data_IF_796945967355
#
_entry.id   IF_796945967355
#
_cell.length_a   1.000
_cell.length_b   1.000
_cell.length_c   1.000
_cell.angle_alpha   90.00
_cell.angle_beta   90.00
_cell.angle_gamma   90.00
#
_symmetry.space_group_name_H-M   'P 1'
#
loop_
_entity.id
_entity.type
_entity.pdbx_description
1 polymer ?
#
# COMPACT_ATOMS: atom_id res chain seq x y z
N UNK A 1 -6.76 9.05 8.26
CA UNK A 1 -5.65 8.55 9.06
C UNK A 1 -4.60 9.19 8.69
N UNK A 2 -3.83 9.72 10.34
CA UNK A 2 -3.04 11.30 10.19
C UNK A 2 -1.61 10.23 9.89
N UNK A 3 -0.52 10.50 9.24
CA UNK A 3 0.36 9.89 9.48
C UNK A 3 1.35 10.14 10.86
N UNK A 4 1.73 9.00 10.77
CA UNK A 4 2.29 8.56 12.12
C UNK A 4 4.11 8.01 11.99
N UNK A 5 4.75 9.19 12.93
CA UNK A 5 6.15 8.71 12.81
C UNK A 5 6.28 7.52 13.86
N UNK A 6 6.87 6.30 13.15
CA UNK A 6 7.11 5.08 14.17
C UNK A 6 8.45 4.99 15.07
N UNK A 7 9.15 5.62 13.77
CA UNK A 7 11.18 5.54 14.13
C UNK A 7 11.73 7.03 13.85
N UNK A 8 12.17 7.26 14.01
CA UNK A 8 13.38 8.61 12.96
C UNK A 8 13.65 8.30 11.76
N UNK A 9 12.85 9.56 10.78
CA UNK A 9 12.50 9.52 9.25
C UNK A 9 11.77 8.18 8.74
N UNK A 10 11.25 7.13 9.54
CA UNK A 10 10.54 6.44 8.91
C UNK A 10 8.91 6.42 9.29
N UNK A 11 7.85 6.94 8.42
CA UNK A 11 6.46 7.75 8.53
C UNK A 11 4.94 6.29 7.85
N UNK A 12 4.51 6.28 9.01
CA UNK A 12 3.06 5.35 8.31
C UNK A 12 2.42 6.33 7.95
N UNK A 13 1.49 6.22 6.86
CA UNK A 13 0.61 6.43 6.52
C UNK A 13 -0.17 6.08 5.08
N UNK A 14 -1.51 6.49 5.36
CA UNK A 14 -2.00 5.94 4.28
C UNK A 14 -1.35 6.37 2.43
N UNK A 15 -1.50 5.45 1.83
CA UNK A 15 -1.10 5.63 0.31
C UNK A 15 -2.05 6.41 -0.53
N UNK A 16 -1.87 7.43 -1.38
CA UNK A 16 -2.29 7.82 -2.15
C UNK A 16 -2.09 7.49 -3.62
N UNK A 17 -2.80 8.64 -4.51
CA UNK A 17 -2.62 7.99 -5.73
C UNK A 17 -1.65 8.68 -6.52
N UNK A 18 -0.81 9.96 -5.82
CA UNK A 18 0.33 10.53 -6.21
C UNK A 18 1.34 10.08 -5.84
N UNK A 19 1.56 8.39 -4.69
CA UNK A 19 2.59 7.65 -4.31
C UNK A 19 3.29 6.80 -5.77
N UNK A 20 1.97 6.58 -6.80
CA UNK A 20 2.03 5.72 -7.80
C UNK A 20 3.49 4.78 -8.20
N UNK A 21 4.06 6.58 -9.10
CA UNK A 21 5.80 6.14 -8.89
C UNK A 21 6.16 5.81 -7.81
N UNK A 22 6.48 6.28 -6.92
CA UNK A 22 7.80 5.13 -5.46
C UNK A 22 7.01 4.05 -5.43
N UNK A 23 5.81 3.89 -5.45
CA UNK A 23 5.54 2.35 -5.19
C UNK A 23 5.82 1.54 -6.05
N UNK A 24 5.68 2.03 -7.64
CA UNK A 24 6.29 1.33 -8.85
C UNK A 24 7.81 1.25 -8.64
N UNK A 25 8.32 1.94 -8.19
CA UNK A 25 10.17 1.36 -8.15
C UNK A 25 10.49 1.12 -6.49
N UNK A 26 9.24 1.21 -5.67
CA UNK A 26 9.43 -0.19 -4.64
C UNK A 26 9.36 -1.41 -5.34
N UNK A 27 8.61 -1.72 -5.80
CA UNK A 27 8.08 -3.22 -6.58
C UNK A 27 9.62 -3.47 -7.63
N UNK A 28 9.55 -2.66 -8.21
CA UNK A 28 10.57 -2.69 -9.15
C UNK A 28 11.95 -3.19 -8.84
N UNK A 29 12.47 -2.08 -7.79
CA UNK A 29 13.65 -2.11 -6.74
C UNK A 29 13.77 -3.62 -6.03
N UNK A 30 12.66 -4.07 -5.11
CA UNK A 30 11.88 -5.56 -4.78
C UNK A 30 12.32 -6.51 -5.68
N UNK A 31 11.68 -6.48 -7.13
CA UNK A 31 11.30 -7.54 -8.47
C UNK A 31 11.65 -8.94 -7.41
N UNK A 32 13.14 -9.29 -7.57
CA UNK A 32 13.89 -10.54 -7.64
C UNK A 32 13.58 -10.85 -6.33
N UNK A 33 13.80 -10.16 -5.09
CA UNK A 33 13.46 -10.80 -3.60
C UNK A 33 11.83 -11.23 -3.08
N UNK A 34 11.22 -10.19 -3.92
CA UNK A 34 9.66 -10.82 -3.52
C UNK A 34 9.35 -11.99 -4.72
N UNK A 35 10.23 -12.09 -6.55
CA UNK A 35 9.40 -13.55 -6.92
C UNK A 35 9.07 -14.60 -5.92
N UNK A 36 9.64 -15.35 -4.87
CA UNK A 36 8.86 -16.58 -4.25
C UNK A 36 8.19 -16.31 -3.24
N UNK A 37 7.65 -14.94 -3.23
CA UNK A 37 6.38 -14.71 -2.05
C UNK A 37 5.25 -14.10 -2.20
N UNK A 38 5.30 -13.29 -3.94
CA UNK A 38 4.32 -12.87 -4.59
C UNK A 38 3.83 -13.47 -5.46
N UNK A 39 2.61 -13.09 -5.69
CA UNK A 39 1.89 -13.91 -7.00
C UNK A 39 2.16 -13.37 -8.19
N UNK A 40 2.32 -14.44 -9.67
CA UNK A 40 2.67 -14.12 -10.39
C UNK A 40 2.13 -12.40 -11.07
N UNK A 41 2.86 -11.28 -11.48
CA UNK A 41 2.44 -9.90 -11.55
C UNK A 41 2.59 -9.85 -13.02
N UNK A 42 1.71 -9.01 -13.35
CA UNK A 42 1.84 -8.45 -15.08
C UNK A 42 2.71 -7.37 -15.05
N UNK A 43 3.52 -7.26 -16.18
CA UNK A 43 4.33 -6.50 -16.22
C UNK A 43 3.82 -5.05 -16.28
N UNK A 44 2.78 -4.48 -16.69
CA UNK A 44 2.15 -3.63 -16.34
C UNK A 44 1.88 -3.69 -14.89
N UNK A 45 2.32 -4.43 -13.53
CA UNK A 45 1.47 -4.20 -12.46
C UNK A 45 2.85 -3.24 -11.82
N UNK A 46 4.51 -3.00 -12.18
CA UNK A 46 5.54 -2.20 -12.34
C UNK A 46 5.68 -1.29 -12.96
N UNK A 47 4.19 -0.46 -13.45
CA UNK A 47 4.29 0.45 -13.64
C UNK A 47 3.71 1.96 -12.99
N UNK A 48 3.94 2.75 -13.05
CA UNK A 48 3.40 4.15 -12.38
C UNK A 48 1.63 3.83 -13.31
N UNK A 49 1.89 3.99 -14.16
CA UNK A 49 0.01 3.72 -14.54
C UNK A 49 -0.36 3.10 -14.07
N UNK A 50 -0.19 1.80 -13.71
CA UNK A 50 -0.63 0.67 -13.04
C UNK A 50 -1.17 0.58 -11.76
N UNK A 51 -0.28 1.22 -10.94
CA UNK A 51 -0.35 1.52 -9.61
C UNK A 51 -1.49 2.47 -9.18
N UNK A 52 -0.82 3.46 -10.03
CA UNK A 52 -1.50 5.04 -9.77
C UNK A 52 -3.67 4.01 -9.75
N UNK A 53 -4.17 3.68 -10.90
CA UNK A 53 -5.49 3.04 -11.03
C UNK A 53 -5.89 2.15 -9.55
N UNK A 54 -4.99 1.29 -9.37
CA UNK A 54 -4.90 0.75 -8.45
C UNK A 54 -5.32 1.27 -6.89
N UNK A 55 -4.41 2.41 -6.86
CA UNK A 55 -4.38 3.14 -5.22
C UNK A 55 -5.76 4.41 -6.02
N UNK A 56 -6.18 5.11 -6.82
CA UNK A 56 -7.32 5.01 -7.03
C UNK A 56 -8.49 4.32 -6.43
N UNK A 57 -8.80 3.09 -6.96
CA UNK A 57 -9.39 2.01 -6.70
C UNK A 57 -9.58 2.06 -4.44
N UNK A 58 -8.26 1.83 -4.42
CA UNK A 58 -7.69 1.40 -3.01
C UNK A 58 -8.43 2.82 -1.99
N UNK A 59 -8.33 4.31 -2.78
CA UNK A 59 -8.85 5.33 -1.85
C UNK A 59 -10.19 5.51 -1.97
N UNK A 60 -11.03 5.04 -2.82
CA UNK A 60 -11.92 4.78 -3.10
C UNK A 60 -12.68 3.73 -1.92
N UNK A 61 -12.24 2.65 -1.62
CA UNK A 61 -12.35 1.81 -0.60
C UNK A 61 -12.07 2.31 0.79
N UNK A 62 -11.15 3.24 1.17
CA UNK A 62 -10.62 3.97 2.23
C UNK A 62 -11.86 4.82 2.41
N UNK A 63 -11.92 5.41 1.33
CA UNK A 63 -13.56 6.65 1.33
C UNK A 63 -14.60 6.24 2.43
N UNK A 64 -15.20 4.83 2.18
CA UNK A 64 -15.84 4.19 2.60
C UNK A 64 -15.96 3.11 3.94
N UNK A 65 -14.22 3.67 4.14
CA UNK A 65 -14.07 2.92 5.58
C UNK A 65 -14.01 0.99 5.02
N UNK A 66 -13.45 0.84 3.97
CA UNK A 66 -13.89 -0.81 3.63
C UNK A 66 -12.25 -1.20 3.63
N UNK A 67 -11.16 -0.33 3.20
CA UNK A 67 -10.10 -0.60 3.22
C UNK A 67 -9.19 0.29 4.12
N UNK A 68 -7.93 0.24 4.57
CA UNK A 68 -6.66 0.77 5.19
C UNK A 68 -5.70 0.45 3.98
N UNK A 69 -5.11 1.30 2.90
CA UNK A 69 -4.24 0.89 1.94
C UNK A 69 -2.77 1.73 2.78
N UNK A 70 -1.86 0.98 3.18
CA UNK A 70 -0.71 2.04 4.33
C UNK A 70 0.39 1.66 3.45
N UNK A 71 1.11 2.48 4.11
CA UNK A 71 2.72 2.03 3.97
C UNK A 71 3.90 2.55 4.80
N UNK A 72 4.89 2.29 4.67
CA UNK A 72 6.00 2.66 5.61
C UNK A 72 7.09 3.79 4.75
N UNK A 73 6.81 4.82 4.69
CA UNK A 73 8.07 5.78 3.95
C UNK A 73 9.10 6.30 4.97
N UNK A 74 10.54 5.95 4.38
CA UNK A 74 11.89 6.45 4.76
C UNK A 74 11.84 7.63 3.83
N UNK A 75 11.73 8.97 4.45
CA UNK A 75 12.00 10.05 3.37
C UNK A 75 10.78 9.93 2.24
N UNK A 76 11.37 9.98 1.16
CA UNK A 76 10.68 9.75 -0.17
C UNK A 76 10.40 8.03 -0.39
N UNK A 77 10.84 7.33 -0.09
CA UNK A 77 10.80 5.94 -0.52
C UNK A 77 10.44 5.18 0.46
N UNK A 78 9.29 4.33 -0.29
CA UNK A 78 8.13 3.41 0.14
C UNK A 78 9.03 2.05 0.44
N UNK A 79 9.23 1.89 1.85
CA UNK A 79 10.03 0.50 2.73
C UNK A 79 9.11 -0.82 2.91
N UNK A 80 7.92 -0.13 2.61
CA UNK A 80 7.14 -1.20 2.74
C UNK A 80 5.91 -0.81 2.87
N UNK A 81 4.44 -2.32 2.36
CA UNK A 81 3.20 -1.67 2.03
C UNK A 81 2.29 -3.05 3.03
N UNK A 82 1.36 -2.46 3.45
CA UNK A 82 0.14 -3.22 4.04
C UNK A 82 -1.45 -2.81 3.68
N UNK A 83 -2.37 -3.73 3.73
CA UNK A 83 -3.68 -3.38 3.24
C UNK A 83 -4.53 -4.12 4.50
N UNK A 84 -5.14 -3.04 5.08
CA UNK A 84 -6.02 -3.85 6.09
C UNK A 84 -7.42 -3.80 4.84
N UNK A 85 -8.37 -4.96 4.77
CA UNK A 85 -9.90 -5.13 4.23
C UNK A 85 -10.47 -5.95 5.05
N UNK A 86 -11.92 -6.10 4.49
CA UNK A 86 -12.57 -7.11 4.89
C UNK A 86 -13.11 -6.35 6.63
N UNK A 87 -13.01 -5.37 6.72
CA UNK A 87 -13.33 -4.86 8.26
C UNK A 87 -14.60 -4.70 8.83
N UNK A 88 -14.80 -5.60 9.90
CA UNK A 88 -15.83 -5.66 10.64
C UNK A 88 -16.07 -5.07 11.39
N UNK A 89 -16.98 -3.78 11.93
CA UNK A 89 -17.45 -3.13 12.79
C UNK A 89 -18.38 -3.27 13.77
N UNK A 90 -18.54 -4.52 14.11
CA UNK A 90 -19.57 -5.45 15.15
C UNK A 90 -18.79 -5.88 15.95
N UNK A 91 -19.88 -6.53 16.46
CA UNK A 91 -18.97 -6.80 18.16
C UNK A 91 -17.45 -7.56 18.61
N UNK A 92 -17.50 -8.38 16.87
CA UNK A 92 -15.63 -9.15 16.27
C UNK A 92 -14.71 -7.77 16.45
N UNK A 93 -15.15 -6.92 15.41
CA UNK A 93 -14.01 -5.90 15.59
C UNK A 93 -12.57 -6.48 14.78
N UNK A 94 -13.19 -7.36 13.61
CA UNK A 94 -11.85 -7.70 12.93
C UNK A 94 -11.77 -6.87 11.48
N UNK A 95 -10.48 -7.01 10.80
CA UNK A 95 -10.17 -7.23 9.79
C UNK A 95 -9.06 -8.32 8.93
N UNK A 96 -8.92 -7.92 7.26
CA UNK A 96 -7.90 -8.88 6.63
C UNK A 96 -6.80 -8.46 6.31
N UNK A 97 -5.30 -8.77 7.23
CA UNK A 97 -3.98 -8.09 6.87
C UNK A 97 -3.59 -8.88 5.61
N UNK A 98 -2.98 -7.91 4.42
CA UNK A 98 -2.09 -8.38 3.40
C UNK A 98 -1.55 -7.32 2.46
#
# INVERSE_FOLDING_TARGET
MEPLELRPNIELRLLQPSDAGRLAEAYLGNKEHLRQWEPIRPDEFFTQQWQEQDLRTRSELNAQGLAYPLALFNHESIIGRFTLTGITRGPFQNASLG
#
